data_IF_249890402125
#
_entry.id   IF_249890402125
#
_cell.length_a   1.000
_cell.length_b   1.000
_cell.length_c   1.000
_cell.angle_alpha   90.00
_cell.angle_beta   90.00
_cell.angle_gamma   90.00
#
_symmetry.space_group_name_H-M   'P 1'
#
loop_
_entity.id
_entity.type
_entity.pdbx_description
1 polymer ?
#
# COMPACT_ATOMS: atom_id res chain seq x y z
N UNK A 1 -16.76 -9.01 17.70
CA UNK A 1 -15.16 -9.44 17.62
C UNK A 1 -14.56 -10.03 19.29
N UNK A 2 -14.55 -11.58 19.85
CA UNK A 2 -13.72 -11.24 20.57
C UNK A 2 -12.49 -11.00 20.76
N UNK A 3 -11.82 -10.47 21.27
CA UNK A 3 -10.57 -9.93 21.28
C UNK A 3 -9.58 -11.46 21.08
N UNK A 4 -9.34 -11.56 19.93
CA UNK A 4 -8.16 -12.83 20.12
C UNK A 4 -6.92 -11.95 20.53
N UNK A 5 -6.16 -12.42 21.40
CA UNK A 5 -4.94 -11.64 21.81
C UNK A 5 -4.07 -12.77 21.76
N UNK A 6 -2.78 -12.70 21.40
CA UNK A 6 -1.39 -13.38 21.32
C UNK A 6 -1.24 -13.63 22.77
N UNK A 7 -1.06 -14.55 23.74
CA UNK A 7 -0.57 -14.01 24.90
C UNK A 7 0.78 -15.14 24.92
N UNK A 8 1.36 -14.59 24.88
CA UNK A 8 2.41 -16.04 25.23
C UNK A 8 1.67 -16.96 26.33
N UNK A 9 2.36 -17.84 26.46
CA UNK A 9 1.38 -19.08 27.13
C UNK A 9 3.05 -19.76 28.02
N UNK A 10 3.74 -19.24 27.45
CA UNK A 10 5.41 -20.17 28.21
C UNK A 10 5.70 -18.54 28.17
N UNK A 11 6.14 -18.42 29.81
CA UNK A 11 7.65 -17.08 30.19
C UNK A 11 8.90 -17.38 28.92
N UNK A 12 9.05 -18.85 28.38
CA UNK A 12 10.64 -18.78 27.29
C UNK A 12 9.97 -17.82 26.38
N UNK A 13 8.88 -17.71 25.97
CA UNK A 13 8.72 -17.26 24.91
C UNK A 13 8.45 -15.70 24.79
N UNK A 14 7.91 -15.32 26.33
CA UNK A 14 8.49 -13.66 26.45
C UNK A 14 9.51 -13.28 27.01
N UNK A 15 10.39 -14.44 27.31
CA UNK A 15 11.92 -14.29 27.49
C UNK A 15 12.62 -14.04 26.06
N UNK A 16 12.24 -15.06 24.65
CA UNK A 16 12.66 -14.76 23.38
C UNK A 16 12.53 -13.61 22.79
N UNK A 17 11.41 -13.06 22.89
CA UNK A 17 10.93 -11.98 22.25
C UNK A 17 11.93 -11.11 22.80
N UNK A 18 11.99 -10.66 24.81
CA UNK A 18 12.63 -9.86 25.21
C UNK A 18 14.32 -9.69 24.53
N UNK A 19 14.80 -10.65 24.45
CA UNK A 19 15.97 -11.10 24.54
C UNK A 19 16.45 -10.95 22.78
N UNK A 20 15.47 -10.83 21.38
CA UNK A 20 15.79 -10.33 20.59
C UNK A 20 15.56 -8.81 20.68
N UNK A 21 14.39 -8.64 21.09
CA UNK A 21 14.85 -7.00 21.12
C UNK A 21 15.71 -6.37 21.41
N UNK A 22 16.39 -6.97 23.10
CA UNK A 22 17.66 -6.62 23.56
C UNK A 22 18.74 -6.32 22.59
N UNK A 23 19.21 -7.98 21.60
CA UNK A 23 19.95 -7.81 21.19
C UNK A 23 20.23 -6.82 20.25
N UNK A 24 18.88 -7.06 18.93
CA UNK A 24 18.78 -5.70 18.15
C UNK A 24 19.30 -4.39 18.73
N UNK A 25 18.87 -3.88 19.81
CA UNK A 25 18.90 -2.17 20.32
C UNK A 25 20.52 -2.53 20.57
N UNK A 26 20.94 -3.44 21.32
CA UNK A 26 22.63 -3.62 21.69
C UNK A 26 23.45 -3.69 20.47
N UNK A 27 22.97 -4.23 19.42
CA UNK A 27 23.58 -3.92 17.75
C UNK A 27 23.59 -3.11 17.34
N UNK A 28 22.94 -1.99 17.30
CA UNK A 28 22.94 -0.91 16.87
C UNK A 28 23.32 0.30 17.47
N UNK A 29 23.74 0.45 19.29
CA UNK A 29 23.98 0.61 19.51
C UNK A 29 25.63 0.60 19.69
N UNK A 30 25.83 -0.82 19.89
CA UNK A 30 27.38 -1.10 19.82
C UNK A 30 28.13 -0.68 18.42
N UNK A 31 27.29 -0.85 17.36
CA UNK A 31 27.88 -0.10 16.05
C UNK A 31 27.46 1.23 15.55
N UNK A 32 27.05 1.95 16.48
CA UNK A 32 27.23 3.37 16.53
C UNK A 32 25.87 3.89 15.66
N UNK A 33 25.09 2.84 14.60
CA UNK A 33 23.92 3.25 13.85
C UNK A 33 22.80 3.53 14.30
N UNK A 34 21.98 4.58 13.34
CA UNK A 34 20.43 4.69 13.81
C UNK A 34 19.88 3.70 13.40
N UNK A 35 18.95 3.28 14.17
CA UNK A 35 17.88 2.75 13.09
C UNK A 35 16.64 3.14 12.92
N UNK A 36 16.99 4.61 12.39
CA UNK A 36 16.48 5.54 11.26
C UNK A 36 16.67 5.92 9.86
N UNK A 37 16.02 6.09 8.65
CA UNK A 37 16.71 5.83 7.46
C UNK A 37 18.08 7.02 7.73
N UNK A 38 19.34 5.88 6.46
CA UNK A 38 20.16 6.28 6.23
C UNK A 38 20.03 7.17 5.01
N UNK A 39 21.31 7.57 4.22
CA UNK A 39 21.53 8.06 3.34
C UNK A 39 21.04 7.60 1.85
N UNK A 40 20.87 6.12 1.97
CA UNK A 40 20.53 5.50 0.88
C UNK A 40 19.02 4.98 0.88
N UNK A 41 18.42 4.79 1.90
CA UNK A 41 16.46 5.08 2.31
C UNK A 41 16.32 6.40 1.93
N UNK A 42 17.11 7.52 2.04
CA UNK A 42 16.80 9.05 1.64
C UNK A 42 17.16 8.98 -0.02
N UNK A 43 17.60 8.98 -0.43
CA UNK A 43 17.84 8.55 -2.44
C UNK A 43 16.78 7.80 -2.87
N UNK A 44 16.78 7.12 -1.82
CA UNK A 44 15.07 5.98 -2.37
C UNK A 44 14.32 6.70 -2.10
N UNK A 45 13.72 7.25 -1.02
CA UNK A 45 12.34 8.12 -1.13
C UNK A 45 12.67 9.70 -1.80
N UNK A 46 13.42 9.94 -2.30
CA UNK A 46 13.50 11.20 -3.19
C UNK A 46 13.38 10.48 -4.61
N UNK A 47 14.02 9.35 -5.26
CA UNK A 47 13.92 8.80 -6.20
C UNK A 47 12.53 8.53 -6.46
N UNK A 48 11.90 7.78 -5.88
CA UNK A 48 10.64 7.16 -5.80
C UNK A 48 9.36 8.39 -5.95
N UNK A 49 9.99 9.29 -5.27
CA UNK A 49 9.00 10.78 -5.52
C UNK A 49 8.94 11.57 -6.66
N UNK A 50 10.59 11.30 -7.19
CA UNK A 50 11.06 11.82 -8.49
C UNK A 50 10.34 11.01 -9.67
N UNK A 51 10.69 9.99 -9.53
CA UNK A 51 9.80 8.90 -10.67
C UNK A 51 8.30 8.99 -10.73
N UNK A 52 7.45 9.54 -9.72
CA UNK A 52 6.43 9.60 -10.17
C UNK A 52 5.85 11.23 -10.50
N UNK A 53 6.39 12.40 -9.90
CA UNK A 53 6.09 13.50 -10.11
C UNK A 53 6.70 14.46 -11.18
N UNK A 54 8.15 13.77 -11.46
CA UNK A 54 8.40 14.16 -13.15
C UNK A 54 7.99 13.76 -13.95
N UNK A 55 7.77 12.75 -14.77
CA UNK A 55 6.75 12.41 -15.78
C UNK A 55 5.80 13.06 -15.78
N UNK A 56 4.43 12.81 -14.35
CA UNK A 56 3.34 14.06 -14.67
C UNK A 56 3.73 15.39 -15.18
N UNK A 57 4.52 15.96 -14.02
CA UNK A 57 5.29 17.60 -14.96
C UNK A 57 5.41 17.36 -16.28
N UNK A 58 6.11 16.20 -16.53
CA UNK A 58 6.76 16.30 -17.98
C UNK A 58 5.18 16.38 -19.23
N UNK A 59 4.50 15.25 -18.95
CA UNK A 59 3.25 15.57 -19.60
C UNK A 59 2.54 16.14 -19.91
N UNK A 60 2.57 17.20 -18.84
CA UNK A 60 1.43 18.27 -18.47
C UNK A 60 2.26 19.66 -19.17
N UNK A 61 3.60 19.67 -18.71
CA UNK A 61 4.32 21.17 -19.31
C UNK A 61 4.66 20.85 -20.55
N UNK A 62 5.10 20.10 -21.38
CA UNK A 62 5.97 19.54 -22.25
C UNK A 62 5.16 18.90 -23.50
N UNK A 63 4.61 19.80 -24.91
CA UNK A 63 4.71 18.65 -25.65
C UNK A 63 5.14 18.04 -26.71
N UNK A 64 5.09 16.34 -26.16
CA UNK A 64 6.08 15.20 -26.38
C UNK A 64 5.36 14.56 -27.27
N UNK A 65 6.29 14.10 -28.12
CA UNK A 65 5.95 13.68 -29.28
C UNK A 65 5.11 11.85 -28.77
N UNK A 66 3.96 11.50 -29.05
CA UNK A 66 3.05 10.29 -28.61
C UNK A 66 4.27 9.01 -28.45
N UNK A 67 5.47 8.86 -29.13
CA UNK A 67 6.32 7.54 -28.69
C UNK A 67 7.08 7.65 -27.25
N UNK A 68 7.17 8.80 -26.88
CA UNK A 68 7.84 9.32 -26.10
C UNK A 68 6.90 9.79 -24.63
N UNK A 69 5.71 10.02 -24.60
CA UNK A 69 4.66 10.32 -23.82
C UNK A 69 4.21 8.76 -23.67
N UNK A 70 4.70 7.61 -24.26
CA UNK A 70 3.85 6.22 -23.72
C UNK A 70 4.77 6.08 -22.61
N UNK A 71 5.89 6.14 -22.36
CA UNK A 71 6.82 5.74 -21.38
C UNK A 71 6.74 6.14 -19.87
N UNK A 72 6.33 7.71 -19.77
CA UNK A 72 6.04 8.40 -19.00
C UNK A 72 5.19 7.98 -17.51
N UNK A 73 3.92 7.41 -18.22
CA UNK A 73 3.13 6.51 -17.08
C UNK A 73 3.79 5.25 -16.79
N UNK A 74 4.36 4.29 -17.62
CA UNK A 74 5.39 3.83 -17.27
C UNK A 74 6.34 3.73 -15.97
N UNK A 75 7.03 4.69 -16.15
CA UNK A 75 7.84 5.43 -15.10
C UNK A 75 7.14 5.87 -14.07
N UNK A 76 6.10 6.72 -13.83
CA UNK A 76 5.23 6.98 -12.84
C UNK A 76 4.29 5.92 -12.31
N UNK A 77 3.97 5.07 -12.77
CA UNK A 77 3.76 3.76 -12.51
C UNK A 77 5.32 2.83 -10.91
N UNK A 78 6.38 2.66 -11.87
CA UNK A 78 7.25 2.48 -11.10
C UNK A 78 7.77 3.25 -9.68
N UNK A 79 7.23 4.57 -9.88
CA UNK A 79 7.34 6.05 -9.15
C UNK A 79 6.15 5.33 -7.92
N UNK A 80 4.87 5.28 -8.58
CA UNK A 80 3.34 4.75 -7.43
C UNK A 80 4.06 3.52 -6.70
N UNK A 81 4.55 2.86 -7.15
CA UNK A 81 4.95 1.47 -6.63
C UNK A 81 6.19 1.93 -5.24
N UNK A 82 6.83 2.56 -5.75
CA UNK A 82 8.35 2.64 -5.14
C UNK A 82 7.66 3.59 -3.60
N UNK A 83 6.27 4.47 -4.32
CA UNK A 83 6.02 5.66 -2.66
C UNK A 83 5.38 4.59 -2.18
N UNK A 84 3.92 3.70 -2.73
CA UNK A 84 3.46 2.76 -1.51
C UNK A 84 4.27 2.20 -0.77
N UNK A 85 5.25 1.12 -1.63
CA UNK A 85 6.08 0.21 -0.74
C UNK A 85 7.12 0.34 0.29
N UNK A 86 8.08 1.68 -0.37
CA UNK A 86 9.11 2.29 0.37
C UNK A 86 8.73 3.85 1.10
N UNK A 87 8.31 4.58 0.63
CA UNK A 87 7.42 6.02 0.91
C UNK A 87 6.61 6.14 2.72
N UNK A 88 5.42 5.74 1.78
CA UNK A 88 4.22 5.99 2.70
C UNK A 88 4.49 4.80 3.49
N UNK A 89 4.99 3.52 3.41
CA UNK A 89 5.19 2.80 4.18
C UNK A 89 6.11 2.50 5.43
N UNK A 90 7.10 3.08 5.12
CA UNK A 90 7.78 3.75 6.07
C UNK A 90 7.37 4.89 6.73
N UNK A 91 7.15 6.33 6.35
CA UNK A 91 6.09 6.98 6.88
C UNK A 91 5.36 6.56 7.88
N UNK A 92 4.42 5.54 7.30
CA UNK A 92 3.47 5.12 8.43
C UNK A 92 3.77 4.20 9.46
N UNK A 93 4.80 3.67 9.34
CA UNK A 93 5.78 2.84 10.45
C UNK A 93 6.44 3.62 11.70
N UNK A 94 6.30 5.01 11.21
CA UNK A 94 7.58 6.15 11.95
C UNK A 94 9.00 5.29 11.67
N UNK A 95 9.31 4.42 10.32
CA UNK A 95 10.82 3.82 10.59
C UNK A 95 11.73 5.14 10.07
N UNK A 96 11.19 6.23 8.89
CA UNK A 96 12.30 7.02 8.49
C UNK A 96 12.77 7.94 9.37
N UNK A 97 12.00 8.26 10.41
CA UNK A 97 12.63 9.53 11.00
C UNK A 97 12.11 9.97 12.36
N UNK A 98 13.13 10.24 13.12
CA UNK A 98 12.71 10.95 14.71
C UNK A 98 12.09 11.53 14.81
N UNK A 99 11.52 12.44 13.93
CA UNK A 99 10.83 13.71 13.91
C UNK A 99 9.50 12.83 13.41
N UNK A 100 8.09 13.13 14.41
CA UNK A 100 6.61 12.68 13.45
C UNK A 100 5.92 13.18 13.05
N UNK A 101 6.34 14.72 12.66
CA UNK A 101 5.74 15.72 11.35
C UNK A 101 6.27 14.76 9.94
N UNK A 102 7.79 14.76 9.96
CA UNK A 102 7.89 14.10 8.59
C UNK A 102 7.56 12.44 8.67
N UNK A 103 7.76 11.83 9.37
CA UNK A 103 6.98 10.24 9.22
C UNK A 103 5.51 10.41 8.91
N UNK A 104 4.75 11.65 9.58
CA UNK A 104 3.08 12.09 9.00
C UNK A 104 3.32 12.10 7.45
N UNK A 105 3.93 13.14 7.20
CA UNK A 105 4.48 13.49 5.71
C UNK A 105 4.27 12.81 5.18
N UNK A 106 5.59 12.22 5.20
CA UNK A 106 6.04 10.82 4.00
C UNK A 106 4.87 9.70 4.22
N UNK A 107 4.20 9.19 5.22
CA UNK A 107 2.73 8.45 4.93
C UNK A 107 1.84 8.92 4.42
N UNK A 108 1.32 10.33 4.47
CA UNK A 108 0.62 11.02 3.95
C UNK A 108 0.81 11.13 2.35
N UNK A 109 1.95 10.72 1.71
CA UNK A 109 1.91 10.24 0.59
C UNK A 109 1.00 9.41 0.06
N UNK A 110 0.27 8.77 0.58
CA UNK A 110 -0.68 7.44 0.55
C UNK A 110 -1.69 8.76 -0.26
N UNK A 111 -2.07 9.81 0.34
CA UNK A 111 -3.13 10.62 -0.22
C UNK A 111 -3.21 10.95 -1.55
N UNK A 112 -1.36 10.94 -2.66
CA UNK A 112 -1.26 11.71 -3.69
C UNK A 112 -1.63 10.50 -4.71
N UNK A 113 -1.92 9.15 -4.17
CA UNK A 113 -2.01 8.24 -5.35
C UNK A 113 -3.48 7.35 -4.56
N UNK A 114 -4.10 8.53 -3.97
CA UNK A 114 -5.95 8.19 -4.07
C UNK A 114 -6.20 8.12 -3.06
N UNK A 115 -5.42 7.36 -2.39
CA UNK A 115 -5.76 6.67 -0.62
C UNK A 115 -5.95 7.32 0.51
N UNK A 116 -6.15 6.98 1.41
CA UNK A 116 -6.62 7.57 3.02
C UNK A 116 -5.18 6.86 3.80
N UNK A 117 -4.33 7.33 3.97
CA UNK A 117 -3.16 7.10 4.66
C UNK A 117 -3.93 6.13 6.37
N UNK A 118 -5.48 7.05 7.01
CA UNK A 118 -5.65 6.42 7.94
C UNK A 118 -6.02 4.90 7.29
N UNK A 119 -7.06 4.73 6.50
CA UNK A 119 -7.94 3.43 6.20
C UNK A 119 -6.40 2.32 5.89
N UNK A 120 -5.06 2.68 5.07
CA UNK A 120 -4.30 1.52 5.10
C UNK A 120 -3.73 1.07 6.44
N UNK A 121 -3.20 2.54 7.38
CA UNK A 121 -2.98 2.06 8.94
C UNK A 121 -3.51 1.33 9.83
N UNK A 122 -5.14 1.60 9.68
CA UNK A 122 -5.67 -0.24 9.87
C UNK A 122 -5.70 -1.26 9.43
N UNK A 123 -5.61 -1.18 7.72
CA UNK A 123 -5.76 -2.44 7.41
C UNK A 123 -4.72 -3.00 7.49
N UNK A 124 -3.41 -2.30 7.33
CA UNK A 124 -1.96 -2.82 7.67
C UNK A 124 -1.23 -2.86 8.89
N UNK A 125 -1.31 -2.15 9.61
CA UNK A 125 -0.67 -1.82 10.49
C UNK A 125 -1.84 -2.49 11.82
N UNK A 126 -2.93 -2.33 11.94
CA UNK A 126 -3.35 -2.50 13.13
C UNK A 126 -4.20 -4.51 12.76
N UNK A 127 -4.98 -4.56 11.53
CA UNK A 127 -5.16 -5.86 11.41
C UNK A 127 -4.21 -7.01 10.65
N UNK A 128 -3.43 -6.80 9.41
CA UNK A 128 -2.56 -7.49 9.03
C UNK A 128 -1.44 -7.65 10.17
N UNK A 129 -0.70 -6.69 10.91
CA UNK A 129 0.27 -6.99 11.60
C UNK A 129 0.50 -7.76 12.97
N UNK A 130 -1.33 -7.15 12.90
CA UNK A 130 -1.40 -8.14 14.30
C UNK A 130 -1.96 -9.95 13.75
N UNK A 131 -2.59 -10.04 13.16
CA UNK A 131 -3.13 -10.85 12.63
C UNK A 131 -2.51 -11.67 11.61
N UNK A 132 -1.54 -11.56 11.10
CA UNK A 132 -0.72 -12.07 10.18
C UNK A 132 -0.73 -13.67 9.94
N UNK A 133 -1.02 -13.83 8.37
CA UNK A 133 -1.52 -14.56 8.03
C UNK A 133 -2.73 -16.19 8.92
N UNK A 134 -3.21 -15.18 9.55
CA UNK A 134 -4.31 -16.06 10.32
C UNK A 134 -6.09 -15.64 9.31
N UNK A 135 -6.67 -16.65 9.51
CA UNK A 135 -7.40 -16.71 8.28
C UNK A 135 -8.74 -16.49 8.68
N UNK A 136 -9.06 -15.34 8.24
CA UNK A 136 -10.57 -14.87 8.56
C UNK A 136 -10.13 -13.26 9.46
N UNK A 137 -8.74 -13.20 9.85
CA UNK A 137 -8.57 -12.09 10.62
C UNK A 137 -7.43 -11.10 9.71
N UNK A 138 -6.66 -11.66 8.80
CA UNK A 138 -5.76 -11.11 7.88
C UNK A 138 -6.40 -10.66 6.68
N UNK A 139 -6.61 -9.28 6.87
CA UNK A 139 -7.42 -8.44 5.28
C UNK A 139 -6.93 -8.94 4.58
N UNK A 140 -5.70 -8.98 4.06
CA UNK A 140 -4.46 -8.79 3.12
C UNK A 140 -4.86 -10.36 2.46
N UNK A 141 -5.50 -11.65 3.06
CA UNK A 141 -5.39 -12.88 3.00
C UNK A 141 -7.04 -13.39 2.13
N UNK A 142 -7.52 -12.43 2.73
CA UNK A 142 -9.16 -12.12 2.44
C UNK A 142 -9.64 -12.39 1.05
N UNK A 143 -8.18 -12.42 0.16
CA UNK A 143 -8.87 -12.44 -1.47
C UNK A 143 -10.14 -13.38 -2.00
N UNK A 144 -11.22 -13.26 -2.06
CA UNK A 144 -12.08 -14.17 -2.44
C UNK A 144 -12.31 -13.75 -3.80
N UNK A 145 -12.66 -14.40 -4.84
CA UNK A 145 -13.02 -14.36 -5.82
C UNK A 145 -11.74 -15.17 -7.01
N UNK A 146 -10.94 -14.77 -8.16
CA UNK A 146 -10.33 -15.25 -9.25
C UNK A 146 -8.90 -15.81 -8.40
N UNK A 147 -8.71 -15.26 -6.88
CA UNK A 147 -7.58 -15.91 -6.73
C UNK A 147 -7.12 -16.33 -5.43
N UNK A 148 -7.38 -17.51 -5.33
CA UNK A 148 -6.61 -18.40 -3.74
C UNK A 148 -5.76 -18.09 -3.61
N UNK A 149 -5.46 -17.53 -2.51
CA UNK A 149 -4.09 -17.45 -1.56
C UNK A 149 -4.35 -18.67 -0.76
N UNK A 150 -5.26 -18.96 -0.45
CA UNK A 150 -5.49 -19.57 1.23
C UNK A 150 -5.93 -21.00 0.89
N UNK A 151 -5.31 -22.34 2.06
CA UNK A 151 -6.10 -23.52 0.95
C UNK A 151 -7.29 -23.76 2.37
N UNK A 152 -7.88 -22.80 3.13
CA UNK A 152 -9.41 -22.51 3.63
C UNK A 152 -10.18 -21.79 2.85
N UNK A 153 -9.92 -21.12 1.54
CA UNK A 153 -11.26 -20.19 0.77
C UNK A 153 -11.40 -21.72 -0.57
N UNK A 154 -12.60 -21.53 -0.67
CA UNK A 154 -13.42 -22.38 -1.65
C UNK A 154 -12.55 -22.88 -2.92
N UNK A 155 -12.56 -23.76 -3.22
CA UNK A 155 -11.35 -24.11 -4.68
C UNK A 155 -12.62 -24.07 -5.72
N UNK A 156 -12.45 -23.30 -6.67
CA UNK A 156 -12.85 -23.26 -8.16
C UNK A 156 -12.17 -23.19 -8.93
N UNK A 157 -13.26 -23.57 -9.90
CA UNK A 157 -12.36 -24.04 -11.77
C UNK A 157 -11.70 -22.84 -12.24
N UNK A 158 -11.90 -22.06 -12.15
CA UNK A 158 -11.36 -20.71 -12.56
C UNK A 158 -9.42 -20.64 -11.77
N UNK A 159 -9.52 -20.87 -10.38
CA UNK A 159 -8.27 -21.29 -10.06
C UNK A 159 -6.99 -21.67 -10.81
N UNK A 160 -7.82 -23.47 -11.46
CA UNK A 160 -6.94 -24.03 -12.26
C UNK A 160 -5.85 -23.10 -12.98
N UNK A 161 -6.01 -21.60 -13.41
CA UNK A 161 -5.38 -21.17 -14.32
C UNK A 161 -4.82 -19.48 -13.70
N UNK A 162 -4.80 -19.38 -12.02
CA UNK A 162 -4.29 -18.57 -11.88
C UNK A 162 -3.22 -18.08 -11.80
N UNK A 163 -1.88 -19.01 -11.96
CA UNK A 163 -0.64 -19.10 -12.48
C UNK A 163 -0.66 -18.50 -13.81
N UNK A 164 -1.61 -18.20 -14.49
CA UNK A 164 -1.82 -16.98 -15.68
C UNK A 164 -2.35 -16.00 -15.47
N UNK A 165 -3.69 -16.19 -15.14
CA UNK A 165 -4.35 -14.88 -14.89
C UNK A 165 -4.26 -13.75 -13.92
N UNK A 166 -3.37 -14.48 -12.47
CA UNK A 166 -2.74 -14.06 -11.23
C UNK A 166 -2.14 -12.87 -11.53
N UNK A 167 -0.99 -12.83 -12.60
CA UNK A 167 -0.25 -11.56 -13.37
C UNK A 167 -1.19 -9.97 -13.52
N UNK A 168 -2.36 -10.90 -14.29
CA UNK A 168 -2.99 -9.80 -14.99
C UNK A 168 -3.85 -9.07 -13.52
N UNK A 169 -4.19 -9.90 -12.90
CA UNK A 169 -4.94 -9.20 -11.61
C UNK A 169 -4.19 -8.74 -10.88
N UNK A 170 -2.98 -8.61 -10.93
CA UNK A 170 -1.89 -8.09 -9.96
C UNK A 170 -1.56 -6.40 -10.64
N UNK A 171 -2.08 -6.26 -12.16
CA UNK A 171 -1.98 -4.89 -12.50
C UNK A 171 -3.24 -4.28 -11.91
N UNK A 172 -3.93 -4.22 -11.20
CA UNK A 172 -5.47 -4.16 -10.79
C UNK A 172 -5.53 -3.79 -9.54
N UNK A 173 -4.50 -4.25 -8.68
CA UNK A 173 -4.04 -3.83 -7.31
C UNK A 173 -4.41 -2.65 -7.16
N UNK A 174 -3.48 -1.58 -7.61
CA UNK A 174 -3.50 -0.30 -7.37
C UNK A 174 -5.24 0.42 -7.50
N UNK A 175 -5.89 0.06 -8.84
CA UNK A 175 -7.00 0.61 -9.17
C UNK A 175 -8.29 -0.22 -8.08
N UNK A 176 -7.96 -1.64 -7.89
CA UNK A 176 -9.19 -2.19 -6.54
C UNK A 176 -8.78 -1.60 -4.99
N UNK A 177 -7.41 -1.32 -5.41
CA UNK A 177 -7.66 -0.54 -3.72
C UNK A 177 -8.20 1.17 -3.06
N UNK A 178 -7.83 1.71 -4.74
CA UNK A 178 -8.71 2.98 -4.92
C UNK A 178 -10.40 2.55 -4.83
N UNK A 179 -11.09 1.71 -5.13
CA UNK A 179 -12.35 1.30 -4.66
C UNK A 179 -12.91 0.75 -3.47
N UNK A 180 -11.71 -0.26 -3.30
CA UNK A 180 -11.83 -0.87 -1.96
C UNK A 180 -11.77 -0.21 -0.73
N UNK A 181 -11.74 0.99 -0.51
CA UNK A 181 -11.27 1.40 0.46
C UNK A 181 -12.67 1.95 1.00
N UNK A 182 -13.47 1.77 0.40
CA UNK A 182 -15.22 2.54 0.29
C UNK A 182 -15.64 1.30 1.34
N UNK A 183 -15.30 0.29 0.94
CA UNK A 183 -15.71 -1.20 1.55
C UNK A 183 -15.12 -1.20 2.78
N UNK A 184 -13.62 -1.24 2.68
CA UNK A 184 -12.27 -0.84 4.13
C UNK A 184 -13.46 -0.56 5.30
N UNK A 185 -13.56 0.91 4.76
CA UNK A 185 -14.66 1.85 5.87
C UNK A 185 -15.73 1.12 6.36
N UNK A 186 -16.16 0.98 5.33
CA UNK A 186 -17.55 0.10 5.87
C UNK A 186 -17.31 -1.14 7.23
N UNK A 187 -16.40 -2.06 6.77
CA UNK A 187 -16.23 -2.59 7.11
C UNK A 187 -15.68 -2.70 8.82
N UNK A 188 -14.86 -1.58 8.37
CA UNK A 188 -14.45 -1.03 10.18
C UNK A 188 -15.01 -0.17 10.84
N UNK A 189 -15.99 0.30 10.23
CA UNK A 189 -17.44 0.75 11.05
C UNK A 189 -18.26 -0.28 11.45
N UNK A 190 -18.60 -1.44 10.82
CA UNK A 190 -18.76 -2.91 11.36
C UNK A 190 -18.66 -3.63 12.46
N UNK A 191 -17.04 -3.53 12.39
CA UNK A 191 -16.17 -3.81 13.36
C UNK A 191 -16.27 -3.23 14.57
N UNK A 192 -16.28 -2.10 14.63
CA UNK A 192 -16.76 -1.05 15.91
C UNK A 192 -15.55 -0.34 15.90
N UNK A 193 -14.52 -0.47 15.05
CA UNK A 193 -12.80 -0.04 14.91
C UNK A 193 -13.06 1.25 14.77
N UNK A 194 -13.88 2.18 14.20
CA UNK A 194 -13.97 3.64 13.95
C UNK A 194 -13.90 3.87 15.44
N UNK A 195 -14.82 3.59 16.32
CA UNK A 195 -15.64 3.89 17.66
C UNK A 195 -15.34 3.67 18.34
N UNK A 196 -13.75 2.86 18.62
CA UNK A 196 -12.55 2.56 19.27
C UNK A 196 -11.68 3.70 19.30
N UNK A 197 -11.41 3.94 17.99
CA UNK A 197 -10.57 5.49 18.06
C UNK A 197 -11.31 6.65 18.39
N UNK A 198 -12.64 6.91 18.26
CA UNK A 198 -13.13 8.05 18.58
C UNK A 198 -13.36 8.92 17.12
N UNK A 199 -13.29 8.22 15.92
CA UNK A 199 -13.65 8.46 14.95
C UNK A 199 -15.00 8.10 13.98
N UNK A 200 -15.19 9.87 13.60
CA UNK A 200 -16.47 9.44 12.52
C UNK A 200 -16.63 8.89 11.42
N UNK A 201 -17.50 7.84 10.93
CA UNK A 201 -17.54 7.60 10.14
C UNK A 201 -18.05 8.38 9.15
N UNK A 202 -19.33 8.75 9.01
CA UNK A 202 -19.30 9.56 8.02
C UNK A 202 -18.03 11.42 7.97
N UNK A 203 -17.90 11.63 8.73
CA UNK A 203 -16.04 12.57 8.78
C UNK A 203 -14.89 11.73 7.91
N UNK A 204 -14.84 10.47 8.13
CA UNK A 204 -14.09 9.32 7.45
C UNK A 204 -14.39 9.25 6.30
N UNK A 205 -15.76 8.76 5.81
CA UNK A 205 -16.25 9.11 4.35
C UNK A 205 -16.08 10.49 3.78
N UNK A 206 -16.82 11.24 3.97
CA UNK A 206 -16.10 12.72 3.36
C UNK A 206 -14.74 12.73 2.84
N UNK A 207 -13.85 12.52 4.04
CA UNK A 207 -12.26 12.31 3.98
C UNK A 207 -11.95 11.88 2.41
N UNK A 208 -12.20 10.52 2.67
CA UNK A 208 -11.72 9.39 1.53
C UNK A 208 -12.71 9.90 0.15
N UNK A 209 -13.74 10.63 0.44
CA UNK A 209 -14.20 10.83 -1.11
C UNK A 209 -13.10 11.77 -1.41
N UNK A 210 -12.81 13.32 -0.77
CA UNK A 210 -12.12 14.32 -1.02
C UNK A 210 -11.00 13.81 -1.61
N UNK A 211 -10.18 13.19 -0.78
CA UNK A 211 -8.43 12.65 -1.44
C UNK A 211 -8.97 12.26 -2.71
N UNK A 212 -10.17 11.21 -3.02
CA UNK A 212 -10.43 10.53 -4.84
C UNK A 212 -10.74 11.69 -5.82
N UNK A 213 -11.02 12.69 -5.22
CA UNK A 213 -11.98 13.99 -6.16
C UNK A 213 -10.48 14.82 -6.33
N UNK A 214 -9.80 15.32 -5.41
CA UNK A 214 -8.46 15.71 -5.29
C UNK A 214 -7.65 14.55 -6.27
N UNK A 215 -7.13 14.02 -6.03
CA UNK A 215 -6.56 12.83 -6.74
C UNK A 215 -6.84 12.78 -8.19
N UNK A 216 -8.47 12.74 -8.64
CA UNK A 216 -8.93 12.51 -9.88
C UNK A 216 -8.71 14.01 -10.48
N UNK A 217 -8.68 15.00 -9.75
CA UNK A 217 -8.77 16.75 -10.34
C UNK A 217 -7.26 16.74 -10.91
N UNK A 218 -6.26 16.14 -10.30
CA UNK A 218 -4.79 16.28 -10.34
C UNK A 218 -4.39 15.45 -11.67
N UNK A 219 -4.33 14.21 -11.43
CA UNK A 219 -4.09 13.22 -11.92
C UNK A 219 -4.93 13.16 -13.44
N UNK A 220 -5.62 13.41 -13.72
CA UNK A 220 -6.55 13.09 -14.79
C UNK A 220 -6.98 15.08 -15.23
N UNK A 221 -7.70 15.23 -14.15
CA UNK A 221 -8.32 16.85 -15.10
C UNK A 221 -7.31 17.59 -15.40
N UNK A 222 -6.42 17.79 -14.72
CA UNK A 222 -5.32 18.73 -15.02
C UNK A 222 -4.07 18.82 -15.60
N UNK A 223 -3.93 17.19 -16.41
CA UNK A 223 -3.62 17.13 -17.78
C UNK A 223 -4.32 17.37 -18.79
N UNK A 224 -5.97 16.93 -18.69
CA UNK A 224 -7.25 17.09 -20.34
C UNK A 224 -6.63 18.95 -19.92
N UNK A 225 -6.85 19.28 -18.82
CA UNK A 225 -6.79 21.46 -19.05
C UNK A 225 -5.80 21.65 -19.41
N UNK A 226 -4.58 21.18 -19.28
CA UNK A 226 -3.57 22.18 -19.52
C UNK A 226 -2.47 21.37 -20.00
N UNK A 227 -2.62 20.22 -21.44
CA UNK A 227 -1.99 19.57 -22.27
C UNK A 227 -2.87 19.40 -23.63
N UNK A 228 -2.31 19.36 -24.77
CA UNK A 228 -2.87 18.82 -26.10
C UNK A 228 -2.88 17.76 -26.16
N UNK A 229 -3.45 16.53 -25.33
CA UNK A 229 -3.51 15.23 -24.85
C UNK A 229 -5.31 14.95 -25.29
N UNK A 230 -5.44 14.50 -26.15
CA UNK A 230 -7.34 14.39 -25.74
C UNK A 230 -7.42 13.66 -24.65
N UNK A 231 -8.81 13.38 -23.84
CA UNK A 231 -9.31 12.62 -22.59
C UNK A 231 -8.79 11.63 -22.44
N UNK A 232 -8.88 10.85 -23.45
CA UNK A 232 -8.82 9.58 -23.77
C UNK A 232 -7.08 8.82 -23.59
N UNK A 233 -6.41 9.95 -24.10
CA UNK A 233 -5.24 9.47 -23.66
C UNK A 233 -5.00 9.68 -22.54
N UNK A 234 -5.09 10.79 -22.01
CA UNK A 234 -4.86 11.00 -20.40
C UNK A 234 -5.64 10.02 -19.87
N UNK A 235 -6.98 9.22 -19.99
CA UNK A 235 -7.30 7.43 -19.21
C UNK A 235 -6.30 6.41 -19.50
N UNK A 236 -5.75 6.82 -20.26
CA UNK A 236 -5.22 5.66 -21.17
C UNK A 236 -3.68 5.50 -20.06
N UNK A 237 -3.44 6.63 -19.71
CA UNK A 237 -1.66 7.15 -19.28
C UNK A 237 -1.81 7.08 -17.95
N UNK A 238 -3.07 7.21 -17.22
CA UNK A 238 -3.70 6.79 -15.86
C UNK A 238 -3.80 5.55 -15.74
N UNK A 239 -3.96 4.42 -16.75
CA UNK A 239 -4.52 3.11 -16.53
C UNK A 239 -2.90 2.31 -16.70
N UNK A 240 -2.51 3.26 -17.56
CA UNK A 240 -0.80 1.98 -17.81
C UNK A 240 -0.63 2.57 -16.34
N UNK A 241 -0.14 3.25 -16.04
CA UNK A 241 0.42 3.86 -15.02
C UNK A 241 0.25 2.85 -13.39
N UNK A 242 -1.21 2.80 -13.61
CA UNK A 242 -1.83 1.98 -12.25
C UNK A 242 -1.42 0.89 -12.61
N UNK A 243 -1.33 -0.23 -13.81
CA UNK A 243 -1.21 -1.29 -14.01
C UNK A 243 0.32 -1.57 -13.81
N UNK A 244 1.35 -0.71 -14.49
CA UNK A 244 2.64 -0.76 -14.20
C UNK A 244 2.99 -0.95 -13.16
N UNK A 245 2.31 -0.35 -11.44
CA UNK A 245 2.15 -0.07 -10.41
C UNK A 245 2.08 -1.05 -9.46
N UNK A 246 0.91 -1.17 -10.25
CA UNK A 246 -0.23 -2.54 -9.66
C UNK A 246 0.45 -4.03 -9.45
N UNK A 247 0.90 -4.42 -10.77
CA UNK A 247 2.00 -5.34 -10.95
C UNK A 247 3.06 -5.54 -10.06
N UNK A 248 3.93 -4.28 -10.14
CA UNK A 248 4.73 -4.46 -9.61
C UNK A 248 4.57 -4.56 -7.56
N UNK A 249 3.59 -3.85 -7.48
CA UNK A 249 3.27 -4.12 -6.14
C UNK A 249 2.80 -5.51 -5.71
N UNK A 250 1.75 -6.22 -6.58
CA UNK A 250 1.38 -7.60 -6.28
C UNK A 250 2.53 -8.49 -6.45
N UNK A 251 3.51 -8.20 -7.45
CA UNK A 251 4.30 -9.31 -7.59
C UNK A 251 5.00 -9.35 -6.02
N UNK A 252 5.43 -7.92 -6.06
CA UNK A 252 6.77 -8.02 -4.23
C UNK A 252 6.12 -8.02 -2.98
N UNK A 253 4.11 -7.90 -2.92
CA UNK A 253 3.68 -8.19 -2.10
C UNK A 253 3.17 -9.77 -1.87
N UNK A 254 3.29 -10.49 -2.92
CA UNK A 254 2.94 -12.35 -2.81
C UNK A 254 4.20 -12.37 -2.43
N UNK A 255 5.41 -12.14 -3.05
CA UNK A 255 6.67 -13.12 -2.64
C UNK A 255 6.93 -12.69 -1.11
N UNK A 256 6.59 -11.52 -0.11
CA UNK A 256 6.59 -11.34 0.89
C UNK A 256 5.70 -11.79 2.19
N UNK A 257 4.61 -12.51 1.53
CA UNK A 257 3.51 -13.22 2.44
C UNK A 257 2.85 -14.07 1.85
N UNK A 258 3.34 -14.44 1.12
CA UNK A 258 2.65 -16.13 0.84
C UNK A 258 3.71 -17.10 0.20
N UNK A 259 4.21 -18.01 0.23
CA UNK A 259 5.03 -18.48 0.34
C UNK A 259 4.66 -20.10 0.86
N UNK A 260 5.71 -20.73 0.25
CA UNK A 260 5.70 -22.37 0.05
C UNK A 260 5.52 -22.09 1.85
N UNK A 261 5.18 -23.48 1.85
CA UNK A 261 5.30 -23.72 4.08
C UNK A 261 4.23 -23.10 4.95
N UNK A 262 4.02 -21.99 4.05
CA UNK A 262 3.12 -20.92 5.31
C UNK A 262 2.09 -21.95 5.92
N UNK A 263 2.10 -21.86 7.20
CA UNK A 263 1.10 -21.86 8.23
C UNK A 263 -0.04 -20.97 8.20
N UNK A 264 -1.55 -21.37 7.85
CA UNK A 264 -2.31 -20.37 7.37
C UNK A 264 -3.70 -20.70 8.97
N UNK A 265 -3.43 -20.74 10.32
CA UNK A 265 -4.45 -20.84 11.55
C UNK A 265 -5.73 -20.68 11.03
N UNK A 266 -7.09 -21.55 11.36
CA UNK A 266 -8.56 -20.70 11.55
C UNK A 266 -8.43 -20.04 12.41
#
# INVERSE_FOLDING_TARGET
MKKTRFVAQDPQQQSFAAAVRKNVQDYFKANGISQKANAAVIFQTLSMLGLYIAPFILLVAVPLPWWIAIFLPIIAGIGLAGIGMCVMHGGAHEAISRHKWLNTLLGGTMNILGNSMYTWKVKHNMLHHTYTNITGLDDDLTLSGPLRLSEHTPLHKIHRFQYIHGFFLYCLLTITMLVNEFTWLRDFRNKGILKKQDVGYGWMLAKVILIKVIYAAVIIGLPIWLSDYAWWQVVMAWVMMHFTGGFIMGVVFQLAHIVEGLEQPL
#
